data_IF_389273588198
#
_entry.id   IF_389273588198
#
_cell.length_a   1.000
_cell.length_b   1.000
_cell.length_c   1.000
_cell.angle_alpha   90.00
_cell.angle_beta   90.00
_cell.angle_gamma   90.00
#
_symmetry.space_group_name_H-M   'P 1'
#
loop_
_entity.id
_entity.type
_entity.pdbx_description
1 polymer ?
#
# COMPACT_ATOMS: atom_id res chain seq x y z
N UNK A 1 -3.85 9.75 -6.09
CA UNK A 1 -2.38 9.44 -5.25
C UNK A 1 -0.96 9.40 -5.88
N UNK A 2 -0.63 8.96 -7.29
CA UNK A 2 -0.05 8.80 -7.55
C UNK A 2 1.03 10.16 -7.77
N UNK A 3 0.93 11.18 -8.38
CA UNK A 3 0.82 12.69 -8.35
C UNK A 3 1.49 13.31 -6.89
N UNK A 4 0.11 13.02 -6.07
CA UNK A 4 0.34 13.38 -4.31
C UNK A 4 1.70 13.45 -3.59
N UNK A 5 2.17 12.03 -3.79
CA UNK A 5 3.29 11.47 -3.31
C UNK A 5 4.62 12.10 -4.17
N UNK A 6 4.40 12.36 -5.58
CA UNK A 6 5.62 12.98 -6.08
C UNK A 6 5.95 14.48 -5.32
N UNK A 7 4.60 15.46 -5.92
CA UNK A 7 5.29 16.89 -5.43
C UNK A 7 5.00 16.77 -3.53
N UNK A 8 5.15 15.24 -3.15
CA UNK A 8 5.66 15.38 -1.55
C UNK A 8 7.28 14.95 -1.76
N UNK A 9 8.01 15.10 -2.30
CA UNK A 9 9.21 14.50 -2.37
C UNK A 9 9.39 13.03 -2.57
N UNK A 10 8.60 11.88 -2.90
CA UNK A 10 8.91 10.81 -3.38
C UNK A 10 8.79 10.89 -4.69
N UNK A 11 10.04 10.06 -5.37
CA UNK A 11 10.70 9.99 -6.63
C UNK A 11 10.03 9.06 -7.55
N UNK A 12 9.52 9.44 -8.63
CA UNK A 12 9.23 8.19 -9.71
C UNK A 12 9.39 7.19 -9.92
N UNK A 13 10.61 6.82 -9.34
CA UNK A 13 10.83 5.60 -9.17
C UNK A 13 10.93 4.90 -7.59
N UNK A 14 9.92 5.71 -7.13
CA UNK A 14 9.98 5.19 -5.60
C UNK A 14 8.51 4.39 -5.40
N UNK A 15 7.38 5.71 -6.21
CA UNK A 15 6.00 5.26 -6.75
C UNK A 15 5.85 4.20 -7.83
N UNK A 16 5.05 3.34 -7.62
CA UNK A 16 5.20 2.50 -8.85
C UNK A 16 3.57 1.80 -9.21
N UNK A 17 2.96 1.71 -10.33
CA UNK A 17 2.02 1.03 -10.07
C UNK A 17 2.22 -0.55 -10.46
N UNK A 18 1.46 -1.58 -10.49
CA UNK A 18 1.82 -2.51 -11.00
C UNK A 18 2.57 -3.70 -10.74
N UNK A 19 3.85 -3.07 -9.75
CA UNK A 19 4.85 -3.60 -8.80
C UNK A 19 4.33 -5.17 -8.75
N UNK A 20 4.74 -6.11 -9.14
CA UNK A 20 3.87 -7.52 -8.85
C UNK A 20 5.54 -7.46 -7.38
N UNK A 21 4.88 -8.09 -6.04
CA UNK A 21 5.62 -8.05 -4.63
C UNK A 21 5.56 -9.58 -4.51
N UNK A 22 6.33 -10.43 -3.55
CA UNK A 22 6.45 -12.01 -3.13
C UNK A 22 5.82 -11.63 -1.83
N UNK A 23 5.06 -12.33 -0.89
CA UNK A 23 4.22 -12.47 0.04
C UNK A 23 4.61 -13.58 0.90
N UNK A 24 5.16 -14.77 0.20
CA UNK A 24 4.94 -15.80 0.28
C UNK A 24 4.20 -16.40 -1.08
N UNK A 25 4.11 -16.09 -1.77
CA UNK A 25 2.92 -15.98 -3.19
C UNK A 25 3.16 -14.54 -3.37
N UNK A 26 2.90 -14.72 -5.29
CA UNK A 26 2.62 -13.32 -5.77
C UNK A 26 1.15 -12.45 -5.78
N UNK A 27 1.72 -11.27 -5.52
CA UNK A 27 0.43 -10.20 -5.48
C UNK A 27 1.07 -9.10 -6.29
N UNK A 28 -0.11 -8.37 -6.54
CA UNK A 28 0.43 -7.32 -7.66
C UNK A 28 -0.71 -6.16 -6.68
N UNK A 29 -0.19 -5.18 -5.79
CA UNK A 29 -0.64 -3.89 -5.19
C UNK A 29 -1.37 -2.94 -6.25
N UNK A 30 -2.39 -2.24 -6.35
CA UNK A 30 -2.54 -1.62 -7.09
C UNK A 30 -1.71 -0.20 -7.09
N UNK A 31 -0.66 0.19 -6.20
CA UNK A 31 -0.11 1.25 -5.80
C UNK A 31 0.68 0.98 -4.52
N UNK A 32 2.37 0.98 -5.38
CA UNK A 32 3.03 0.58 -3.78
C UNK A 32 4.06 1.92 -4.15
N UNK A 33 4.20 2.45 -2.78
CA UNK A 33 5.68 3.38 -2.50
C UNK A 33 6.85 2.50 -1.39
N UNK A 34 7.83 2.81 -2.28
CA UNK A 34 9.58 2.50 -1.60
C UNK A 34 10.07 3.31 -1.34
N UNK A 35 11.64 3.10 -0.68
CA UNK A 35 12.79 3.60 0.20
C UNK A 35 13.16 3.76 -1.05
N UNK A 36 14.16 4.77 -1.71
CA UNK A 36 15.17 5.27 -2.21
C UNK A 36 16.36 4.06 -2.59
N UNK A 37 16.12 3.84 -4.05
CA UNK A 37 16.79 2.92 -4.57
C UNK A 37 16.35 1.12 -4.34
N UNK A 38 15.58 1.20 -3.60
CA UNK A 38 14.75 0.19 -3.13
C UNK A 38 13.60 -0.11 -3.85
N UNK A 39 13.38 -1.51 -4.25
CA UNK A 39 13.37 -1.98 -5.09
C UNK A 39 12.20 -1.22 -6.11
N UNK A 40 12.50 -0.38 -7.72
CA UNK A 40 12.41 -1.32 -8.60
C UNK A 40 13.28 -1.27 -9.55
N UNK A 41 13.49 -2.15 -10.71
CA UNK A 41 13.76 -2.46 -12.14
C UNK A 41 13.56 -3.64 -12.99
N UNK A 42 13.81 -3.61 -14.26
CA UNK A 42 12.91 -4.04 -14.96
C UNK A 42 12.87 -5.90 -15.30
N UNK A 43 12.25 -6.29 -16.27
CA UNK A 43 10.75 -6.64 -16.52
C UNK A 43 10.45 -8.02 -17.12
N UNK A 44 11.32 -9.08 -16.21
CA UNK A 44 11.41 -10.44 -16.72
C UNK A 44 11.49 -11.55 -15.13
N UNK A 45 11.10 -10.44 -14.08
CA UNK A 45 11.64 -11.33 -13.04
C UNK A 45 10.33 -11.57 -12.40
N UNK A 46 10.14 -12.58 -11.34
CA UNK A 46 9.72 -12.49 -10.46
C UNK A 46 9.24 -11.94 -9.40
N UNK A 47 7.95 -11.71 -8.84
CA UNK A 47 7.25 -11.01 -7.55
C UNK A 47 8.83 -9.91 -6.57
N UNK A 48 8.81 -8.96 -6.56
CA UNK A 48 9.78 -8.40 -5.88
C UNK A 48 9.88 -8.57 -4.34
N UNK A 49 10.77 -8.60 -3.51
CA UNK A 49 10.93 -8.93 -2.09
C UNK A 49 10.43 -7.60 -1.44
N UNK A 50 9.67 -8.04 -0.35
CA UNK A 50 9.14 -6.91 0.27
C UNK A 50 10.19 -5.75 0.79
N UNK A 51 11.56 -6.34 1.15
CA UNK A 51 12.02 -5.39 2.12
C UNK A 51 11.92 -4.01 1.21
N UNK A 52 12.20 -2.70 1.68
CA UNK A 52 12.19 -1.27 1.32
C UNK A 52 10.62 -0.83 0.67
N UNK A 53 9.66 -2.09 0.75
CA UNK A 53 8.49 -1.39 0.65
C UNK A 53 7.71 -0.38 1.68
N UNK A 54 7.47 0.97 1.83
CA UNK A 54 6.90 1.09 2.62
C UNK A 54 5.64 1.11 2.79
N UNK A 55 5.08 1.20 1.86
CA UNK A 55 3.49 1.36 1.19
C UNK A 55 3.10 0.26 0.63
N UNK A 56 1.72 -0.39 0.61
CA UNK A 56 0.95 -1.27 -0.40
C UNK A 56 -0.26 -0.82 -0.39
N UNK A 57 -0.88 -0.15 -1.53
CA UNK A 57 -2.19 0.51 -1.65
C UNK A 57 -3.03 -0.24 -2.94
N UNK A 58 -4.37 -0.88 -1.82
CA UNK A 58 -5.61 -1.86 -2.61
C UNK A 58 -6.37 -0.82 -3.26
N UNK A 59 -7.07 -0.60 -4.36
CA UNK A 59 -8.62 0.13 -4.33
C UNK A 59 -9.45 -1.39 -4.68
N UNK A 60 -10.29 -1.00 -3.60
CA UNK A 60 -11.26 -2.27 -3.68
C UNK A 60 -12.10 -2.23 -5.42
N UNK A 61 -12.62 -3.27 -5.51
CA UNK A 61 -13.76 -3.61 -6.30
C UNK A 61 -15.11 -4.14 -6.09
N UNK A 62 -15.74 -4.27 -6.70
CA UNK A 62 -16.97 -4.85 -6.17
C UNK A 62 -16.72 -6.13 -6.75
N UNK A 63 -16.67 -7.14 -6.01
CA UNK A 63 -16.11 -8.38 -5.98
C UNK A 63 -15.00 -8.91 -5.13
N UNK A 64 -14.11 -7.55 -4.59
CA UNK A 64 -12.68 -8.00 -4.34
C UNK A 64 -12.84 -7.90 -2.67
N UNK A 65 -13.72 -7.53 -1.99
CA UNK A 65 -13.77 -6.73 -0.95
C UNK A 65 -13.58 -7.90 0.13
N UNK A 66 -14.18 -8.91 0.17
CA UNK A 66 -13.33 -10.25 1.42
C UNK A 66 -11.67 -10.62 1.22
N UNK A 67 -11.34 -10.60 0.07
CA UNK A 67 -9.79 -10.60 -0.36
C UNK A 67 -8.55 -10.00 0.26
N UNK A 68 -9.19 -8.51 -0.50
CA UNK A 68 -8.73 -7.38 -0.06
C UNK A 68 -8.40 -6.74 1.61
N UNK A 69 -9.93 -7.32 2.21
CA UNK A 69 -9.70 -6.45 3.73
C UNK A 69 -9.47 -7.75 4.65
N UNK A 70 -9.31 -9.28 3.98
CA UNK A 70 -8.92 -10.44 5.35
C UNK A 70 -7.98 -10.89 4.62
N UNK A 71 -7.85 -11.77 3.39
CA UNK A 71 -6.34 -12.13 2.87
C UNK A 71 -4.91 -11.71 2.76
N UNK A 72 -5.24 -10.55 1.95
CA UNK A 72 -4.05 -9.43 1.60
C UNK A 72 -3.71 -8.95 2.77
N UNK A 73 -4.28 -8.41 3.89
CA UNK A 73 -4.40 -7.67 4.94
C UNK A 73 -3.09 -8.69 5.74
N UNK A 74 -3.65 -9.66 5.77
CA UNK A 74 -2.98 -11.27 6.59
C UNK A 74 -1.75 -11.36 6.16
N UNK A 75 -1.89 -12.15 4.52
CA UNK A 75 -0.56 -11.90 3.84
C UNK A 75 0.67 -10.71 4.12
N UNK A 76 0.38 -9.54 3.74
CA UNK A 76 1.49 -8.05 3.95
C UNK A 76 1.75 -8.12 5.11
N UNK A 77 1.00 -8.10 6.10
CA UNK A 77 1.36 -8.33 7.62
C UNK A 77 2.50 -9.87 7.99
N UNK A 78 2.28 -10.30 7.16
CA UNK A 78 3.35 -11.81 7.53
C UNK A 78 4.16 -11.38 6.85
N UNK A 79 4.49 -10.48 5.61
CA UNK A 79 5.81 -10.04 4.88
C UNK A 79 6.08 -8.89 5.53
N UNK A 80 5.74 -8.27 6.51
CA UNK A 80 6.32 -7.61 7.16
C UNK A 80 5.88 -6.00 6.44
N UNK A 81 4.94 -5.73 5.64
CA UNK A 81 5.13 -4.27 4.92
C UNK A 81 4.66 -3.41 6.15
N UNK A 82 5.06 -2.57 6.32
CA UNK A 82 4.81 -1.17 7.47
C UNK A 82 3.06 -0.79 7.39
N UNK A 83 3.54 0.12 5.82
CA UNK A 83 2.09 0.71 5.70
C UNK A 83 0.97 -0.49 4.87
N UNK A 84 -0.35 -0.60 5.22
CA UNK A 84 -1.32 -1.08 4.49
C UNK A 84 -2.11 0.07 4.18
N UNK A 85 -3.09 0.39 2.68
CA UNK A 85 -3.92 1.35 2.48
C UNK A 85 -5.53 0.42 2.00
N UNK A 86 -6.20 0.86 2.15
CA UNK A 86 -7.28 -0.28 1.55
C UNK A 86 -8.33 1.01 0.67
N UNK A 87 -8.25 1.39 -0.28
CA UNK A 87 -8.80 2.75 -0.81
C UNK A 87 -10.36 1.95 -1.42
N UNK A 88 -11.61 2.43 -0.56
CA UNK A 88 -13.02 2.10 -0.87
C UNK A 88 -13.48 2.74 -2.10
N UNK A 89 -13.78 2.34 -3.08
CA UNK A 89 -14.83 3.18 -4.68
C UNK A 89 -16.42 3.50 -4.08
N UNK A 90 -16.41 3.68 -2.73
CA UNK A 90 -17.97 5.05 -2.28
C UNK A 90 -17.87 6.04 -2.67
N UNK A 91 -18.38 6.61 -1.84
CA UNK A 91 -19.79 8.03 -2.72
C UNK A 91 -18.32 9.17 -2.36
N UNK A 92 -17.51 9.11 -1.67
CA UNK A 92 -16.31 9.94 -1.21
C UNK A 92 -15.20 9.70 -1.06
N UNK A 93 -14.87 7.98 -1.63
CA UNK A 93 -13.27 7.23 -1.90
C UNK A 93 -12.79 7.14 -0.66
N UNK A 94 -13.50 6.68 0.21
CA UNK A 94 -12.88 6.32 1.62
C UNK A 94 -10.94 5.94 1.83
N UNK A 95 -10.56 6.21 2.30
CA UNK A 95 -8.91 5.73 2.49
C UNK A 95 -8.82 4.88 3.94
N UNK A 96 -8.67 3.16 4.06
CA UNK A 96 -8.71 3.05 5.14
C UNK A 96 -7.02 2.58 5.24
N UNK A 97 -5.81 3.07 6.57
CA UNK A 97 -4.80 3.35 6.16
C UNK A 97 -4.39 2.49 7.53
N UNK A 98 -3.45 1.48 7.15
CA UNK A 98 -3.00 0.53 8.80
C UNK A 98 -1.97 0.34 8.74
N UNK A 99 -0.87 0.40 10.18
CA UNK A 99 -0.04 0.30 10.02
C UNK A 99 0.09 -1.13 11.12
N UNK A 100 1.16 -1.55 10.58
CA UNK A 100 1.55 -2.81 10.73
C UNK A 100 2.25 -2.75 12.55
N UNK A 101 1.65 -3.21 13.69
CA UNK A 101 1.74 -3.67 14.86
C UNK A 101 3.28 -4.53 14.97
N UNK A 102 4.19 -3.44 15.45
CA UNK A 102 5.55 -4.33 15.28
C UNK A 102 5.88 -5.88 16.18
N UNK A 103 4.95 -5.66 17.43
CA UNK A 103 4.87 -7.02 18.55
C UNK A 103 3.83 -8.33 18.24
N UNK A 104 2.56 -7.73 17.72
CA UNK A 104 1.73 -8.39 17.37
C UNK A 104 1.70 -8.82 15.58
N UNK A 105 2.68 -8.42 15.28
CA UNK A 105 2.50 -8.56 13.19
C UNK A 105 1.21 -8.66 12.63
N UNK A 106 -0.11 -8.03 13.26
CA UNK A 106 -0.86 -7.85 12.86
C UNK A 106 -1.22 -6.26 12.39
N UNK A 107 -1.97 -5.62 11.38
CA UNK A 107 -2.27 -4.46 11.16
C UNK A 107 -3.39 -3.79 12.20
N UNK A 108 -3.01 -3.16 12.20
CA UNK A 108 -4.30 -1.77 13.32
C UNK A 108 -4.41 -0.68 12.37
N UNK A 109 -5.54 -0.11 12.22
CA UNK A 109 -6.27 0.85 12.26
C UNK A 109 -5.35 2.45 12.54
N UNK A 110 -4.82 2.82 11.65
CA UNK A 110 -4.57 4.29 12.58
C UNK A 110 -5.43 5.30 13.42
N UNK A 111 -5.02 6.32 14.03
CA UNK A 111 -6.17 6.91 14.86
C UNK A 111 -7.02 7.76 14.18
N UNK A 112 -6.52 8.31 13.01
CA UNK A 112 -7.34 9.09 11.89
C UNK A 112 -7.38 8.36 10.35
N UNK A 113 -7.02 6.60 10.76
CA UNK A 113 -6.80 6.39 9.68
C UNK A 113 -8.41 5.46 8.67
N UNK A 114 -9.03 6.26 9.21
CA UNK A 114 -10.16 5.95 7.75
C UNK A 114 -10.85 7.98 7.03
N UNK A 115 -10.46 8.45 6.16
CA UNK A 115 -10.76 9.41 5.61
C UNK A 115 -10.78 9.59 4.31
N UNK A 116 -11.67 10.78 3.66
CA UNK A 116 -12.36 10.84 2.49
C UNK A 116 -10.82 10.57 1.48
N UNK A 117 -10.27 9.90 0.18
CA UNK A 117 -9.34 10.72 -0.37
C UNK A 117 -8.92 11.83 -0.54
N UNK A 118 -9.78 13.08 -0.78
CA UNK A 118 -9.58 14.16 -0.85
C UNK A 118 -9.04 14.77 0.08
N UNK A 119 -9.85 14.60 1.27
CA UNK A 119 -8.71 15.10 2.79
C UNK A 119 -7.23 15.01 2.53
N UNK A 120 -7.22 13.56 2.51
CA UNK A 120 -5.30 13.00 2.57
C UNK A 120 -4.62 13.90 1.34
N UNK A 121 -5.34 13.67 0.37
CA UNK A 121 -4.78 14.67 -0.49
C UNK A 121 -4.12 16.46 -0.29
N UNK A 122 -4.88 16.69 0.24
CA UNK A 122 -4.69 17.42 1.29
C UNK A 122 -3.52 17.99 2.60
N UNK A 123 -3.29 16.69 2.78
CA UNK A 123 -1.79 16.66 4.03
C UNK A 123 -0.46 16.19 3.13
N UNK A 124 0.55 16.19 3.55
CA UNK A 124 1.62 15.51 3.60
C UNK A 124 1.57 13.99 4.06
N UNK A 125 1.98 13.22 2.84
CA UNK A 125 2.00 11.77 3.19
C UNK A 125 3.17 10.98 4.62
N UNK A 126 2.39 10.42 5.08
CA UNK A 126 3.00 10.07 6.56
C UNK A 126 3.31 8.75 6.40
N UNK A 127 4.21 8.05 5.83
CA UNK A 127 4.86 6.77 5.39
C UNK A 127 6.28 6.29 6.50
#
# INVERSE_FOLDING_TARGET
MFAWFLINGYGPEQVVTDCGIDVGGGRVPDLTVWAKGQPPRPARSSHAGTAGLLLAVEVVSKGSEVVDRVVKKIEYAKAGIPNYWVVERDGVTTVHRHHLDGVTREYQLEAEGVQPLAWLLSTAPDL
#
